data_IF_865358847031
#
_entry.id   IF_865358847031
#
_cell.length_a   1.000
_cell.length_b   1.000
_cell.length_c   1.000
_cell.angle_alpha   90.00
_cell.angle_beta   90.00
_cell.angle_gamma   90.00
#
_symmetry.space_group_name_H-M   'P 1'
#
loop_
_entity.id
_entity.type
_entity.pdbx_description
1 polymer ?
#
# COMPACT_ATOMS: atom_id res chain seq x y z
N UNK A 1 39.04 -12.07 45.52
CA UNK A 1 37.78 -12.81 44.92
C UNK A 1 36.57 -11.76 44.61
N UNK A 2 37.00 -10.93 43.90
CA UNK A 2 36.22 -9.33 43.98
C UNK A 2 36.16 -9.17 42.67
N UNK A 3 37.32 -9.39 41.59
CA UNK A 3 37.08 -9.08 40.46
C UNK A 3 36.58 -9.80 39.47
N UNK A 4 36.17 -11.17 39.72
CA UNK A 4 35.23 -12.39 38.85
C UNK A 4 33.83 -12.02 38.99
N UNK A 5 32.84 -11.29 39.94
CA UNK A 5 31.82 -11.15 40.28
C UNK A 5 31.81 -9.87 39.55
N UNK A 6 32.89 -8.85 38.93
CA UNK A 6 32.53 -7.49 38.60
C UNK A 6 31.92 -7.90 37.41
N UNK A 7 33.32 -8.95 36.67
CA UNK A 7 33.30 -9.31 34.49
C UNK A 7 32.04 -9.65 34.77
N UNK A 8 31.43 -11.12 35.42
CA UNK A 8 30.35 -11.71 35.39
C UNK A 8 28.91 -10.57 35.00
N UNK A 9 29.14 -9.31 36.41
CA UNK A 9 27.60 -8.54 36.07
C UNK A 9 27.47 -7.67 35.10
N UNK A 10 29.27 -6.92 34.36
CA UNK A 10 29.02 -6.30 33.25
C UNK A 10 29.05 -6.89 31.82
N UNK A 11 29.08 -8.52 31.85
CA UNK A 11 29.12 -9.36 31.29
C UNK A 11 27.30 -9.40 30.84
N UNK A 12 26.54 -9.89 32.08
CA UNK A 12 25.10 -9.77 31.91
C UNK A 12 24.62 -8.77 31.92
N UNK A 13 24.89 -7.48 32.03
CA UNK A 13 24.40 -6.14 31.72
C UNK A 13 24.38 -6.05 30.44
N UNK A 14 25.59 -6.35 29.88
CA UNK A 14 26.00 -6.06 28.20
C UNK A 14 24.91 -6.95 27.51
N UNK A 15 25.27 -7.82 27.56
CA UNK A 15 24.26 -8.88 27.17
C UNK A 15 22.61 -8.52 27.30
N UNK A 16 21.88 -7.90 28.48
CA UNK A 16 20.94 -7.47 28.45
C UNK A 16 20.24 -6.07 27.91
N UNK A 17 21.10 -5.28 27.75
CA UNK A 17 21.01 -4.32 26.86
C UNK A 17 20.98 -4.32 25.63
N UNK A 18 22.06 -5.39 24.49
CA UNK A 18 22.48 -5.68 23.46
C UNK A 18 20.57 -6.63 22.92
N UNK A 19 20.31 -7.33 23.49
CA UNK A 19 19.23 -7.83 23.77
C UNK A 19 17.86 -6.86 23.85
N UNK A 20 17.84 -5.73 24.58
CA UNK A 20 16.81 -4.81 24.47
C UNK A 20 16.71 -4.25 23.02
N UNK A 21 18.16 -3.82 22.58
CA UNK A 21 18.47 -2.64 21.52
C UNK A 21 17.78 -4.15 19.90
N UNK A 22 18.04 -5.07 19.86
CA UNK A 22 17.91 -5.88 19.09
C UNK A 22 16.02 -6.04 19.18
N UNK A 23 15.43 -6.56 20.11
CA UNK A 23 13.73 -6.26 20.29
C UNK A 23 13.42 -4.95 19.76
N UNK A 24 13.96 -3.60 19.89
CA UNK A 24 13.53 -2.69 19.75
C UNK A 24 13.92 -2.12 18.20
N UNK A 25 14.92 -2.80 17.58
CA UNK A 25 14.60 -2.97 16.48
C UNK A 25 13.95 -3.53 15.28
N UNK A 26 13.77 -5.38 16.04
CA UNK A 26 12.87 -5.99 15.60
C UNK A 26 11.25 -5.57 15.75
N UNK A 27 11.08 -5.03 16.83
CA UNK A 27 9.65 -3.95 16.75
C UNK A 27 9.34 -3.02 15.38
N UNK A 28 10.15 -2.28 15.71
CA UNK A 28 10.33 -1.12 14.48
C UNK A 28 10.47 -1.72 13.10
N UNK A 29 10.77 -3.02 12.30
CA UNK A 29 10.57 -3.73 11.32
C UNK A 29 9.21 -4.18 11.43
N UNK A 30 8.91 -4.14 12.48
CA UNK A 30 7.75 -5.34 12.39
C UNK A 30 6.42 -3.86 11.98
N UNK A 31 6.76 -2.99 12.40
CA UNK A 31 5.64 -1.59 12.21
C UNK A 31 6.15 -1.45 10.74
N UNK A 32 7.10 -1.56 10.03
CA UNK A 32 6.74 -1.02 8.93
C UNK A 32 6.29 -2.16 8.42
N UNK A 33 6.71 -3.51 7.93
CA UNK A 33 5.84 -4.66 7.25
C UNK A 33 4.60 -3.83 7.71
N UNK A 34 4.07 -3.98 9.37
CA UNK A 34 2.24 -3.92 9.48
C UNK A 34 2.05 -2.82 8.52
N UNK A 35 2.79 -1.61 8.28
CA UNK A 35 2.32 0.03 7.59
C UNK A 35 2.25 -0.83 6.21
N UNK A 36 2.89 -1.04 5.57
CA UNK A 36 3.24 -1.54 4.18
C UNK A 36 1.86 -2.75 3.76
N UNK A 37 1.61 -3.40 4.79
CA UNK A 37 0.31 -4.09 3.95
C UNK A 37 -1.08 -3.71 4.70
N UNK A 38 -0.97 -2.44 5.17
CA UNK A 38 -2.11 -1.55 5.47
C UNK A 38 -2.05 -0.46 3.86
N UNK A 39 -1.05 -0.18 3.58
CA UNK A 39 -0.81 0.31 2.12
C UNK A 39 -1.29 0.16 0.96
N UNK A 40 -0.92 -1.54 1.20
CA UNK A 40 -1.05 -2.14 0.06
C UNK A 40 -2.85 -2.61 -0.09
N UNK A 41 -3.50 -2.64 1.16
CA UNK A 41 -4.73 -3.07 1.23
C UNK A 41 -5.33 -1.50 0.99
N UNK A 42 -5.21 -0.66 1.43
CA UNK A 42 -5.53 0.81 0.92
C UNK A 42 -5.85 0.73 -0.53
N UNK A 43 -4.15 -0.13 -1.14
CA UNK A 43 -4.59 0.05 -3.02
C UNK A 43 -5.30 -0.70 -3.47
N UNK A 44 -5.62 -1.80 -2.77
CA UNK A 44 -6.57 -2.59 -3.03
C UNK A 44 -7.98 -2.25 -3.59
N UNK A 45 -8.41 -1.06 -2.21
CA UNK A 45 -9.70 -0.91 -2.27
C UNK A 45 -9.66 0.03 -3.19
N UNK A 46 -8.49 1.03 -3.24
CA UNK A 46 -8.92 1.94 -4.47
C UNK A 46 -8.59 1.66 -5.76
N UNK A 47 -8.29 0.61 -6.30
CA UNK A 47 -8.60 -0.04 -7.62
C UNK A 47 -10.22 -0.65 -7.69
N UNK A 48 -10.48 -1.10 -6.50
CA UNK A 48 -12.17 -1.56 -6.84
C UNK A 48 -12.85 -0.04 -7.15
N UNK A 49 -12.56 0.45 -6.16
CA UNK A 49 -13.51 2.20 -6.52
C UNK A 49 -13.34 2.97 -7.52
N UNK A 50 -12.14 2.46 -8.25
CA UNK A 50 -11.49 3.35 -9.47
C UNK A 50 -12.46 2.48 -11.03
N UNK A 51 -12.56 1.15 -10.70
CA UNK A 51 -13.19 -0.13 -11.68
C UNK A 51 -14.63 0.58 -11.58
N UNK A 52 -15.34 0.73 -10.10
CA UNK A 52 -16.40 1.04 -10.39
C UNK A 52 -17.22 2.15 -10.94
N UNK A 53 -16.02 3.77 -10.85
CA UNK A 53 -16.34 4.46 -11.42
C UNK A 53 -16.24 4.35 -12.86
N UNK A 54 -15.36 3.71 -13.55
CA UNK A 54 -15.16 3.53 -14.87
C UNK A 54 -16.43 2.79 -15.12
N UNK A 55 -17.13 1.75 -14.47
CA UNK A 55 -18.10 1.27 -14.84
C UNK A 55 -19.02 2.17 -15.36
N UNK A 56 -19.55 3.13 -13.94
CA UNK A 56 -20.67 4.39 -14.21
C UNK A 56 -20.54 4.70 -15.37
N UNK A 57 -19.19 5.62 -15.46
CA UNK A 57 -18.82 5.94 -16.86
C UNK A 57 -19.43 5.40 -17.99
N UNK A 58 -19.29 4.10 -18.02
CA UNK A 58 -19.49 3.36 -19.42
C UNK A 58 -20.96 3.17 -19.48
N UNK A 59 -21.84 2.92 -18.37
CA UNK A 59 -23.16 3.08 -18.55
C UNK A 59 -23.70 4.62 -19.09
N UNK A 60 -22.84 5.15 -18.19
CA UNK A 60 -23.76 7.08 -18.77
C UNK A 60 -23.06 6.96 -20.15
N UNK A 61 -22.13 6.96 -20.73
CA UNK A 61 -21.87 6.95 -22.10
C UNK A 61 -22.72 6.19 -23.41
N UNK A 62 -23.36 4.73 -22.82
CA UNK A 62 -24.00 4.21 -23.57
C UNK A 62 -25.34 4.69 -23.25
N UNK A 63 -26.03 5.45 -22.36
CA UNK A 63 -27.17 5.72 -22.35
C UNK A 63 -26.97 7.64 -23.23
N UNK A 64 -25.79 8.02 -23.48
CA UNK A 64 -25.75 9.35 -24.18
C UNK A 64 -26.38 8.69 -25.38
N UNK A 65 -25.59 7.68 -26.19
CA UNK A 65 -25.84 6.81 -27.16
C UNK A 65 -27.38 6.99 -27.74
N UNK A 66 -28.45 6.17 -26.71
CA UNK A 66 -29.58 6.12 -26.78
C UNK A 66 -30.07 7.44 -26.92
N UNK A 67 -30.13 8.84 -26.19
CA UNK A 67 -30.24 10.05 -26.27
C UNK A 67 -30.22 10.69 -27.69
N UNK A 68 -28.92 10.12 -28.27
CA UNK A 68 -28.43 11.14 -29.49
C UNK A 68 -29.31 10.32 -30.66
N UNK A 69 -29.31 9.57 -30.43
CA UNK A 69 -30.15 8.54 -31.49
C UNK A 69 -31.64 8.77 -31.83
N UNK A 70 -32.46 9.12 -30.26
CA UNK A 70 -33.68 9.40 -30.54
C UNK A 70 -33.41 10.97 -30.71
N UNK A 71 -33.16 11.91 -30.52
CA UNK A 71 -32.59 12.88 -31.03
C UNK A 71 -32.50 12.93 -32.67
N UNK A 72 -31.74 12.60 -33.05
CA UNK A 72 -31.68 11.99 -34.71
C UNK A 72 -32.54 11.77 -35.06
N UNK A 73 -33.61 10.93 -34.49
CA UNK A 73 -35.22 10.54 -34.99
C UNK A 73 -35.56 11.54 -34.88
N UNK A 74 -35.74 12.64 -34.04
CA UNK A 74 -36.56 13.77 -34.06
C UNK A 74 -36.45 14.18 -35.40
N UNK A 75 -34.71 14.77 -35.16
CA UNK A 75 -34.66 15.84 -36.27
C UNK A 75 -34.91 15.32 -37.77
N UNK A 76 -34.81 13.72 -37.65
CA UNK A 76 -35.18 13.09 -39.26
C UNK A 76 -36.80 13.20 -39.94
N UNK A 77 -37.35 13.23 -38.57
CA UNK A 77 -38.95 13.40 -38.45
C UNK A 77 -39.03 15.12 -38.98
N UNK A 78 -38.89 15.52 -38.56
CA UNK A 78 -39.03 17.35 -38.85
C UNK A 78 -38.22 17.63 -40.08
N UNK A 79 -37.83 16.76 -40.56
CA UNK A 79 -37.42 17.24 -42.21
C UNK A 79 -38.30 16.66 -43.59
N UNK A 80 -39.06 16.25 -42.97
CA UNK A 80 -39.67 15.39 -43.74
C UNK A 80 -41.32 16.41 -43.90
N UNK A 81 -41.62 17.50 -44.75
CA UNK A 81 -42.65 17.83 -44.75
C UNK A 81 -43.63 17.04 -46.07
N UNK A 82 -45.04 17.53 -45.60
CA UNK A 82 -45.54 18.10 -44.45
C UNK A 82 -45.74 17.20 -43.19
N UNK A 83 -45.46 17.98 -42.34
CA UNK A 83 -45.59 17.43 -40.88
C UNK A 83 -46.54 17.96 -40.28
N UNK A 84 -47.74 17.13 -39.60
CA UNK A 84 -48.52 17.51 -39.12
C UNK A 84 -49.02 17.63 -37.83
N UNK A 85 -49.77 18.87 -37.63
CA UNK A 85 -49.97 19.43 -36.45
C UNK A 85 -49.56 18.43 -34.93
N UNK A 86 -50.08 17.45 -35.26
CA UNK A 86 -50.14 16.00 -33.81
C UNK A 86 -49.03 15.34 -33.35
N UNK A 87 -48.05 15.40 -34.96
CA UNK A 87 -46.72 15.24 -34.57
C UNK A 87 -45.74 16.36 -34.56
N UNK A 88 -46.31 17.27 -34.79
CA UNK A 88 -45.73 18.55 -33.52
C UNK A 88 -45.58 18.40 -32.41
N UNK A 89 -46.77 18.71 -31.86
CA UNK A 89 -47.34 18.82 -30.55
C UNK A 89 -46.42 17.38 -29.51
N UNK A 90 -46.18 15.85 -30.01
CA UNK A 90 -45.43 14.40 -29.89
C UNK A 90 -44.23 15.18 -30.11
N UNK A 91 -43.43 15.30 -31.05
CA UNK A 91 -42.00 15.60 -31.12
C UNK A 91 -41.40 16.72 -29.66
N UNK A 92 -42.54 17.76 -29.34
CA UNK A 92 -42.46 18.86 -28.41
C UNK A 92 -41.92 18.11 -27.06
N UNK A 93 -43.14 17.32 -27.30
CA UNK A 93 -43.11 16.32 -25.83
C UNK A 93 -41.66 15.39 -25.21
N UNK A 94 -41.53 15.07 -26.32
CA UNK A 94 -40.40 13.99 -26.79
C UNK A 94 -39.07 15.08 -26.26
N UNK A 95 -38.65 15.70 -26.82
CA UNK A 95 -37.66 16.92 -26.64
C UNK A 95 -37.44 17.53 -25.44
N UNK A 96 -38.80 18.12 -25.13
CA UNK A 96 -39.09 18.24 -23.67
C UNK A 96 -38.88 17.34 -22.13
N UNK A 97 -38.79 15.94 -22.70
CA UNK A 97 -38.07 14.56 -22.04
C UNK A 97 -37.05 14.36 -22.36
N UNK A 98 -36.52 14.58 -23.44
CA UNK A 98 -34.76 14.44 -23.49
C UNK A 98 -33.79 15.43 -23.00
N UNK A 99 -35.09 16.90 -22.81
CA UNK A 99 -33.99 17.71 -22.04
C UNK A 99 -34.31 17.42 -20.64
N UNK A 100 -35.22 17.00 -19.71
CA UNK A 100 -35.20 16.33 -18.57
C UNK A 100 -33.91 15.29 -18.54
N UNK A 101 -33.81 14.52 -19.49
CA UNK A 101 -32.62 13.19 -19.61
C UNK A 101 -31.40 14.12 -19.18
N UNK A 102 -30.75 14.96 -19.83
CA UNK A 102 -29.99 15.34 -20.32
C UNK A 102 -29.74 16.11 -18.80
N UNK A 103 -30.18 17.01 -18.92
CA UNK A 103 -30.20 17.75 -16.99
C UNK A 103 -30.00 16.62 -16.03
N UNK A 104 -30.20 15.33 -15.77
CA UNK A 104 -30.12 14.27 -14.48
C UNK A 104 -28.70 13.94 -15.29
N UNK A 105 -28.68 13.40 -16.36
CA UNK A 105 -26.88 12.96 -16.59
C UNK A 105 -25.82 13.88 -16.61
N UNK A 106 -25.92 15.40 -16.83
CA UNK A 106 -25.55 16.58 -16.62
C UNK A 106 -24.90 16.68 -15.04
N UNK A 107 -25.77 16.03 -14.22
CA UNK A 107 -25.84 15.98 -12.23
C UNK A 107 -25.21 14.78 -12.33
N UNK A 108 -25.79 13.42 -12.59
CA UNK A 108 -24.45 12.54 -12.45
C UNK A 108 -23.45 12.45 -13.28
N UNK A 109 -23.05 13.03 -14.29
CA UNK A 109 -21.75 12.97 -14.92
C UNK A 109 -20.86 14.09 -14.25
N UNK A 110 -21.16 15.14 -13.02
CA UNK A 110 -20.55 15.77 -12.45
C UNK A 110 -20.26 15.63 -11.22
N UNK A 111 -21.03 14.23 -10.47
CA UNK A 111 -21.01 13.55 -9.43
C UNK A 111 -19.86 12.73 -9.51
N UNK A 112 -20.20 11.85 -10.68
CA UNK A 112 -19.04 10.88 -11.22
C UNK A 112 -17.57 11.41 -11.68
N UNK A 113 -17.56 12.53 -12.36
CA UNK A 113 -16.26 13.28 -12.33
C UNK A 113 -15.98 14.02 -11.02
N UNK A 114 -16.34 14.05 -9.63
CA UNK A 114 -15.78 14.59 -8.64
C UNK A 114 -15.33 13.37 -8.27
N UNK A 115 -15.83 12.55 -8.02
CA UNK A 115 -15.93 11.31 -7.42
C UNK A 115 -13.76 11.02 -7.75
N UNK A 116 -13.90 10.74 -9.22
CA UNK A 116 -12.64 10.67 -10.21
C UNK A 116 -11.84 11.53 -9.52
N UNK A 117 -11.95 12.35 -9.88
CA UNK A 117 -10.72 13.94 -8.99
C UNK A 117 -10.31 13.12 -7.70
N UNK A 118 -11.29 12.94 -6.90
CA UNK A 118 -10.84 12.65 -5.44
C UNK A 118 -10.08 11.06 -5.39
N UNK A 119 -10.08 10.16 -6.10
CA UNK A 119 -9.14 8.86 -6.27
C UNK A 119 -8.08 9.30 -7.37
N UNK A 120 -8.20 10.06 -7.98
CA UNK A 120 -6.74 10.45 -8.49
C UNK A 120 -5.83 11.05 -7.75
N UNK A 121 -6.07 11.98 -6.90
CA UNK A 121 -5.51 12.42 -5.10
C UNK A 121 -4.98 11.53 -4.46
N UNK A 122 -6.23 10.73 -4.10
CA UNK A 122 -5.83 9.63 -3.30
C UNK A 122 -4.52 8.99 -3.95
N UNK A 123 -5.01 8.39 -5.31
CA UNK A 123 -3.85 7.20 -5.97
C UNK A 123 -2.32 8.10 -5.67
N UNK A 124 -2.33 9.11 -5.78
CA UNK A 124 -0.84 9.74 -6.03
C UNK A 124 -0.30 9.94 -4.55
N UNK A 125 -1.15 9.85 -3.81
CA UNK A 125 -0.88 9.90 -2.47
C UNK A 125 -0.47 9.09 -2.05
N UNK A 126 -0.97 7.36 -2.39
CA UNK A 126 -0.92 6.04 -1.61
C UNK A 126 0.38 5.86 -2.73
N UNK A 127 0.59 6.04 -3.67
CA UNK A 127 1.62 5.70 -4.86
C UNK A 127 2.69 6.45 -4.20
N UNK A 128 2.88 7.86 -3.62
CA UNK A 128 3.97 7.86 -2.72
C UNK A 128 4.35 7.41 -1.54
N UNK A 129 3.18 7.01 -0.72
CA UNK A 129 3.41 6.40 0.54
C UNK A 129 4.19 4.74 0.62
N UNK A 130 3.51 4.37 -0.70
CA UNK A 130 3.80 3.11 -1.27
C UNK A 130 5.38 2.85 -1.51
N UNK A 131 5.59 4.03 -2.41
CA UNK A 131 7.12 3.69 -2.62
C UNK A 131 8.06 4.24 -2.12
N UNK A 132 7.86 5.19 -0.62
CA UNK A 132 8.77 5.18 0.44
C UNK A 132 8.64 4.14 0.80
N UNK A 133 7.71 3.55 1.55
CA UNK A 133 7.37 2.59 2.59
C UNK A 133 8.51 0.77 1.77
N UNK A 134 8.16 0.82 1.09
CA UNK A 134 9.25 0.40 0.19
C UNK A 134 10.67 0.06 0.56
N UNK A 135 11.02 1.24 0.26
CA UNK A 135 12.41 1.66 0.86
C UNK A 135 13.04 1.37 2.39
N UNK A 136 11.90 1.88 2.96
CA UNK A 136 11.72 1.65 4.60
C UNK A 136 11.62 0.37 4.36
N UNK A 137 11.60 -0.81 3.94
CA UNK A 137 11.32 -2.62 4.00
C UNK A 137 12.69 -2.71 3.54
N UNK A 138 13.12 -2.47 2.51
CA UNK A 138 14.50 -2.39 2.03
C UNK A 138 15.75 -2.54 2.94
N UNK A 139 15.81 -1.04 3.79
CA UNK A 139 16.44 -0.86 4.81
C UNK A 139 16.16 -1.77 5.96
N UNK A 140 15.26 -1.96 6.31
CA UNK A 140 14.41 -2.70 7.47
C UNK A 140 15.17 -4.24 7.08
N UNK A 141 15.21 -4.71 5.69
CA UNK A 141 16.08 -6.06 5.39
C UNK A 141 17.42 -6.00 5.50
N UNK A 142 17.88 -5.19 5.56
CA UNK A 142 19.92 -4.76 5.83
C UNK A 142 19.85 -4.73 6.86
N UNK A 143 18.93 -4.41 8.24
CA UNK A 143 19.08 -4.25 9.71
C UNK A 143 19.06 -5.37 10.40
N UNK A 144 17.62 -6.03 9.70
CA UNK A 144 18.04 -7.88 9.71
C UNK A 144 19.52 -8.28 9.51
N UNK A 145 19.71 -8.46 8.77
CA UNK A 145 21.17 -8.75 7.83
C UNK A 145 22.23 -8.65 8.87
N UNK A 146 22.49 -7.48 8.91
CA UNK A 146 23.29 -6.69 10.47
C UNK A 146 23.45 -7.42 11.52
N UNK A 147 21.53 -7.68 12.13
CA UNK A 147 21.01 -8.34 13.01
C UNK A 147 22.01 -9.15 13.50
N UNK A 148 21.78 -10.24 12.03
CA UNK A 148 21.77 -11.44 12.23
C UNK A 148 23.82 -11.81 11.57
N UNK A 149 24.11 -11.00 11.40
CA UNK A 149 25.87 -10.99 11.40
C UNK A 149 26.33 -11.02 12.64
N UNK A 150 25.85 -9.96 13.53
CA UNK A 150 25.98 -9.39 14.75
C UNK A 150 25.99 -10.72 16.15
N UNK A 151 24.91 -11.30 15.65
CA UNK A 151 24.66 -12.58 16.69
C UNK A 151 25.53 -13.59 16.42
N UNK A 152 25.55 -13.95 14.52
CA UNK A 152 26.87 -14.26 14.73
C UNK A 152 28.16 -14.67 15.16
N UNK A 153 28.63 -13.41 14.76
CA UNK A 153 29.68 -13.09 15.61
C UNK A 153 29.81 -13.23 17.17
N UNK A 154 28.79 -12.38 17.53
CA UNK A 154 28.94 -12.66 19.23
C UNK A 154 28.76 -14.35 20.08
N UNK A 155 28.15 -15.01 19.07
CA UNK A 155 28.05 -16.30 19.17
C UNK A 155 29.23 -17.58 18.91
N UNK A 156 30.37 -16.83 18.33
CA UNK A 156 31.13 -17.43 17.57
C UNK A 156 32.37 -16.75 18.88
N UNK A 157 32.42 -15.62 18.64
CA UNK A 157 33.32 -14.96 20.38
C UNK A 157 33.08 -16.12 21.39
N UNK A 158 31.90 -15.95 21.48
CA UNK A 158 31.26 -17.17 22.64
C UNK A 158 32.24 -18.29 22.93
N UNK A 159 31.77 -19.23 21.38
CA UNK A 159 32.18 -20.56 21.68
C UNK A 159 33.95 -20.46 21.52
N UNK A 160 34.50 -19.99 20.46
CA UNK A 160 35.98 -19.59 20.93
C UNK A 160 36.67 -19.16 22.19
N UNK A 161 36.26 -18.25 23.30
CA UNK A 161 36.49 -18.32 24.12
C UNK A 161 36.44 -19.56 25.67
N UNK A 162 35.51 -19.91 25.13
CA UNK A 162 35.23 -20.79 26.01
C UNK A 162 36.19 -21.79 26.06
N UNK A 163 36.75 -22.10 24.80
CA UNK A 163 37.27 -23.71 23.99
C UNK A 163 39.06 -22.95 24.15
N UNK A 164 39.91 -21.24 24.07
CA UNK A 164 41.02 -21.37 24.55
C UNK A 164 41.07 -21.52 25.89
N UNK A 165 40.33 -21.40 26.80
CA UNK A 165 40.20 -21.46 28.54
C UNK A 165 40.35 -23.02 28.79
N UNK A 166 40.39 -23.47 27.88
CA UNK A 166 40.49 -25.29 28.23
C UNK A 166 41.69 -25.84 27.42
N UNK A 167 42.60 -24.89 26.70
CA UNK A 167 43.89 -25.17 26.51
C UNK A 167 44.93 -24.92 27.38
N UNK A 168 44.90 -24.13 27.93
CA UNK A 168 45.64 -23.99 29.28
C UNK A 168 45.99 -24.69 30.22
N UNK A 169 46.18 -26.13 30.10
CA UNK A 169 46.39 -27.72 30.48
C UNK A 169 47.54 -28.51 30.43
N UNK A 170 48.40 -28.19 29.26
CA UNK A 170 49.19 -29.50 29.22
C UNK A 170 51.19 -28.92 28.98
N UNK A 171 51.49 -29.53 29.64
CA UNK A 171 53.22 -29.05 29.62
C UNK A 171 53.87 -28.18 30.99
N UNK A 172 54.65 -28.33 31.78
CA UNK A 172 55.17 -29.52 31.36
C UNK A 172 55.91 -29.70 33.04
N UNK A 173 56.42 -30.51 33.84
CA UNK A 173 58.05 -31.20 33.89
C UNK A 173 57.78 -32.72 34.57
N UNK A 174 59.18 -33.52 34.07
CA UNK A 174 59.46 -34.45 34.36
C UNK A 174 60.70 -34.44 35.41
N UNK A 175 60.66 -35.89 35.87
CA UNK A 175 61.89 -36.16 36.72
C UNK A 175 61.91 -35.71 38.07
N UNK A 176 61.96 -36.37 39.21
CA UNK A 176 63.62 -36.72 39.85
C UNK A 176 63.19 -37.73 40.85
N UNK A 177 64.09 -38.74 40.53
CA UNK A 177 64.30 -39.76 41.86
C UNK A 177 63.60 -40.86 42.52
#
# INVERSE_FOLDING_TARGET
MLMFFDVLSININSGKVLQNNIRNKLNAIKMICAHHKALCQSFMQWKVAIEENDAQLKILNEEVMSLRERHQKITAQLSKEPVDAETIIRLEDEVRKIGLQVNMWIRELTEISKARTKLEVQFICLRSNIRLNTVNIEMANMDIDRIELNYRQIWNDFLYNNNSNNSECVSNDNNSN
#
